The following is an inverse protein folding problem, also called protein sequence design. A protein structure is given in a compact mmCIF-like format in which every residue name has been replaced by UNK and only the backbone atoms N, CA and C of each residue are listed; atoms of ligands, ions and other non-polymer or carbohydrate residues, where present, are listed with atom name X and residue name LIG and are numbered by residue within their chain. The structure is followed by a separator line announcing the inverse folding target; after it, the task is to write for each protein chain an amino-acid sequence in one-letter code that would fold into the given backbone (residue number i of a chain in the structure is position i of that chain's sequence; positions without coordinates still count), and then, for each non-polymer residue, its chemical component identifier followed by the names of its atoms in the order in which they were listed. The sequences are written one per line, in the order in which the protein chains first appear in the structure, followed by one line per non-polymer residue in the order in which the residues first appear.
data_IF_518064834333
#
_entry.id   IF_518064834333
#
_cell.length_a   1.000
_cell.length_b   1.000
_cell.length_c   1.000
_cell.angle_alpha   90.00
_cell.angle_beta   90.00
_cell.angle_gamma   90.00
#
_symmetry.space_group_name_H-M   'P 1'
#
loop_
_entity.id
_entity.type
_entity.pdbx_description
1 polymer ?
#
# COMPACT_ATOMS: atom_id res chain seq x y z
N UNK A 1 58.14 16.10 -9.70
CA UNK A 1 57.21 15.84 -10.61
C UNK A 1 55.60 15.47 -9.60
N UNK A 2 54.96 16.70 -10.22
CA UNK A 2 53.34 16.79 -9.27
C UNK A 2 52.72 16.01 -9.61
N UNK A 3 52.01 15.69 -7.92
CA UNK A 3 50.91 14.91 -8.07
C UNK A 3 49.69 15.83 -9.03
N UNK A 4 48.82 14.90 -9.68
CA UNK A 4 47.54 14.83 -10.49
C UNK A 4 46.74 14.67 -9.07
N UNK A 5 45.74 15.08 -8.87
CA UNK A 5 44.36 14.30 -8.18
C UNK A 5 43.46 15.04 -9.40
N UNK A 6 42.64 13.93 -9.97
CA UNK A 6 41.72 13.36 -10.75
C UNK A 6 40.38 13.96 -9.60
N UNK A 7 39.90 15.09 -9.91
CA UNK A 7 38.37 15.87 -9.36
C UNK A 7 37.57 14.92 -10.23
N UNK A 8 37.15 14.20 -10.00
CA UNK A 8 35.73 13.32 -10.80
C UNK A 8 34.65 14.30 -10.64
N UNK A 9 34.15 14.78 -11.83
CA UNK A 9 33.19 15.30 -12.13
C UNK A 9 31.84 15.38 -11.12
N UNK A 10 31.00 15.97 -10.60
CA UNK A 10 29.58 15.77 -9.71
C UNK A 10 29.09 16.59 -10.72
N UNK A 11 28.28 15.87 -11.48
CA UNK A 11 26.89 16.48 -12.43
C UNK A 11 26.31 17.13 -11.65
N UNK A 12 26.63 18.79 -11.99
CA UNK A 12 25.44 20.02 -10.77
C UNK A 12 24.34 19.76 -11.74
N UNK A 13 23.11 19.15 -11.35
CA UNK A 13 21.71 19.27 -11.51
C UNK A 13 21.40 20.59 -11.76
N UNK A 14 20.95 21.40 -13.12
CA UNK A 14 20.66 22.41 -13.26
C UNK A 14 19.18 23.17 -12.09
N UNK A 15 19.79 24.56 -12.23
CA UNK A 15 18.77 25.16 -10.88
C UNK A 15 17.62 25.07 -11.40
N UNK A 16 17.18 25.00 -12.60
CA UNK A 16 15.75 24.38 -12.70
C UNK A 16 15.53 22.87 -12.74
N UNK A 17 15.91 22.03 -11.92
CA UNK A 17 15.55 20.54 -11.48
C UNK A 17 15.47 21.00 -10.24
N UNK A 18 15.20 21.74 -9.50
CA UNK A 18 15.13 21.87 -8.53
C UNK A 18 13.69 22.31 -7.75
N UNK A 19 13.41 22.95 -9.02
CA UNK A 19 12.14 24.01 -9.23
C UNK A 19 10.61 23.18 -8.44
N UNK A 20 10.05 22.88 -7.11
CA UNK A 20 8.91 22.06 -6.98
C UNK A 20 7.61 22.49 -8.28
N UNK A 21 7.53 21.18 -8.85
CA UNK A 21 6.68 21.21 -9.96
C UNK A 21 4.92 20.33 -9.70
N UNK A 22 3.86 21.13 -10.29
CA UNK A 22 3.00 19.72 -9.79
C UNK A 22 2.99 18.74 -10.55
N UNK A 23 2.83 17.74 -9.26
CA UNK A 23 2.71 16.20 -9.64
C UNK A 23 1.35 15.69 -9.28
N UNK A 24 1.06 14.64 -10.33
CA UNK A 24 -0.29 14.01 -9.56
C UNK A 24 -0.04 12.55 -9.08
N UNK A 25 -0.28 12.61 -7.36
CA UNK A 25 -0.85 10.91 -7.24
C UNK A 25 -2.12 10.70 -7.12
N UNK A 26 -1.53 9.34 -7.74
CA UNK A 26 -3.31 8.24 -7.46
C UNK A 26 -2.76 7.49 -6.34
N UNK A 27 -3.43 7.77 -5.45
CA UNK A 27 -3.49 6.73 -4.62
C UNK A 27 -4.31 5.80 -3.99
N UNK A 28 -4.26 4.57 -4.02
CA UNK A 28 -5.12 3.24 -3.59
C UNK A 28 -5.38 3.44 -1.99
N UNK A 29 -7.11 4.18 -2.36
CA UNK A 29 -7.30 4.36 -0.44
C UNK A 29 -8.02 3.08 -0.42
N UNK A 30 -8.67 2.43 0.66
CA UNK A 30 -8.92 1.93 1.65
C UNK A 30 -9.30 1.91 2.89
N UNK A 31 -11.13 1.77 3.38
CA UNK A 31 -11.55 1.47 4.69
C UNK A 31 -12.13 0.05 4.76
N UNK A 32 -11.53 -0.34 5.87
CA UNK A 32 -12.06 -1.72 6.29
C UNK A 32 -13.39 -1.83 6.41
N UNK A 33 -14.69 -2.75 6.27
CA UNK A 33 -15.74 -2.76 6.80
C UNK A 33 -15.52 -3.28 8.63
N UNK A 34 -15.85 -1.89 9.49
CA UNK A 34 -16.20 -2.45 10.66
C UNK A 34 -16.17 -4.44 11.03
N UNK A 35 -15.31 -5.32 11.53
CA UNK A 35 -16.29 -6.51 11.86
C UNK A 35 -17.33 -5.98 12.48
N UNK A 36 -18.28 -6.56 12.27
CA UNK A 36 -19.50 -7.25 13.94
C UNK A 36 -18.69 -7.88 14.96
N UNK A 37 -18.83 -7.25 16.17
CA UNK A 37 -18.15 -8.33 17.06
C UNK A 37 -19.30 -9.80 17.54
N UNK A 38 -19.90 -9.86 16.41
CA UNK A 38 -20.89 -11.12 16.38
C UNK A 38 -19.53 -11.98 16.12
N UNK A 39 -19.39 -12.98 16.96
CA UNK A 39 -18.34 -14.12 16.96
C UNK A 39 -18.87 -14.95 15.52
N UNK A 40 -18.21 -15.40 14.27
CA UNK A 40 -18.66 -15.96 13.35
C UNK A 40 -18.83 -17.58 13.88
N UNK A 41 -20.37 -17.57 13.69
CA UNK A 41 -20.99 -18.70 13.89
C UNK A 41 -20.07 -20.03 12.94
N UNK A 42 -19.45 -20.79 14.11
CA UNK A 42 -18.80 -21.68 13.64
C UNK A 42 -18.76 -22.89 13.30
N UNK A 43 -18.98 -22.94 12.23
CA UNK A 43 -19.84 -24.68 11.91
C UNK A 43 -18.87 -25.50 12.56
N UNK A 44 -19.48 -26.32 13.07
CA UNK A 44 -18.94 -27.61 13.92
C UNK A 44 -18.20 -28.35 13.19
N UNK A 45 -18.33 -28.87 11.53
CA UNK A 45 -17.89 -29.12 10.78
C UNK A 45 -16.63 -28.50 9.97
N UNK A 46 -16.30 -27.18 10.01
CA UNK A 46 -15.35 -26.92 9.62
C UNK A 46 -14.12 -27.07 10.19
N UNK A 47 -13.94 -27.64 11.31
CA UNK A 47 -13.12 -27.67 12.32
C UNK A 47 -12.16 -29.07 11.16
N UNK A 48 -12.45 -29.43 10.33
CA UNK A 48 -11.92 -30.90 9.83
C UNK A 48 -11.41 -30.63 8.42
N UNK A 49 -10.86 -29.03 8.07
CA UNK A 49 -10.54 -28.76 6.90
C UNK A 49 -9.17 -28.28 7.43
N UNK A 50 -7.95 -28.66 6.83
CA UNK A 50 -6.74 -28.11 7.29
C UNK A 50 -6.77 -27.00 6.74
N UNK A 51 -7.43 -26.72 5.06
CA UNK A 51 -7.33 -25.28 4.63
C UNK A 51 -8.30 -24.38 5.42
N UNK A 52 -8.89 -24.50 5.74
CA UNK A 52 -10.02 -23.81 6.15
C UNK A 52 -9.24 -22.48 7.13
N UNK A 53 -8.30 -22.05 7.77
CA UNK A 53 -7.80 -21.54 8.68
C UNK A 53 -6.83 -20.12 7.95
N UNK A 54 -6.24 -20.49 6.51
CA UNK A 54 -5.73 -19.97 5.76
C UNK A 54 -5.81 -19.21 4.16
N UNK A 55 -7.50 -19.60 4.38
CA UNK A 55 -7.88 -18.86 3.20
C UNK A 55 -7.60 -17.51 3.54
N UNK A 56 -6.75 -16.51 2.75
CA UNK A 56 -7.04 -15.15 2.69
C UNK A 56 -8.06 -14.05 2.79
N UNK A 57 -8.65 -14.06 3.45
CA UNK A 57 -10.47 -13.43 3.32
C UNK A 57 -9.93 -12.02 3.14
N UNK A 58 -9.94 -12.14 2.05
CA UNK A 58 -9.82 -10.29 1.27
C UNK A 58 -10.35 -10.04 1.54
N UNK A 59 -9.87 -8.84 2.16
CA UNK A 59 -10.35 -7.73 3.34
C UNK A 59 -11.73 -6.72 2.91
N UNK A 60 -12.05 -6.80 3.44
CA UNK A 60 -13.90 -6.19 3.04
C UNK A 60 -13.79 -5.16 3.54
N UNK A 61 -13.82 -4.51 2.58
CA UNK A 61 -13.50 -2.51 3.06
C UNK A 61 -14.51 -1.78 1.38
N UNK A 62 -14.74 -0.57 1.52
CA UNK A 62 -14.50 0.20 0.78
C UNK A 62 -13.53 0.58 -0.23
N UNK A 63 -12.87 0.36 -1.16
CA UNK A 63 -11.54 0.53 -2.31
C UNK A 63 -12.07 2.07 -3.00
N UNK A 64 -11.45 2.89 -3.57
CA UNK A 64 -11.22 3.74 -4.81
C UNK A 64 -10.06 3.96 -4.55
N UNK A 65 -9.50 5.00 -5.68
CA UNK A 65 -8.60 5.47 -6.00
C UNK A 65 -9.13 7.27 -5.82
N UNK A 66 -7.64 7.87 -4.89
CA UNK A 66 -7.46 9.34 -4.86
C UNK A 66 -6.99 10.30 -5.51
N UNK A 67 -7.08 10.92 -5.88
CA UNK A 67 -5.81 11.70 -6.92
C UNK A 67 -5.46 12.98 -5.50
N UNK A 68 -4.31 13.55 -6.23
CA UNK A 68 -4.02 14.49 -5.37
C UNK A 68 -2.65 15.10 -5.99
N UNK A 69 -2.63 16.60 -6.78
CA UNK A 69 -2.34 17.49 -7.09
C UNK A 69 -1.73 18.60 -6.61
N UNK A 70 -0.08 18.01 -6.24
CA UNK A 70 0.82 18.96 -5.07
C UNK A 70 2.12 19.48 -5.94
N UNK A 71 2.60 20.61 -5.12
CA UNK A 71 3.50 21.15 -5.60
C UNK A 71 5.16 20.65 -5.31
N UNK A 72 6.15 19.81 -5.65
CA UNK A 72 6.92 19.34 -5.16
C UNK A 72 8.17 19.22 -5.92
N UNK A 73 9.59 19.10 -5.48
CA UNK A 73 10.56 19.33 -5.72
C UNK A 73 10.84 17.76 -6.39
N UNK A 74 11.78 17.32 -7.85
CA UNK A 74 11.84 16.38 -8.29
C UNK A 74 12.96 15.43 -7.60
N UNK A 75 13.89 15.89 -6.50
CA UNK A 75 14.69 15.00 -5.61
C UNK A 75 14.04 14.96 -4.60
N UNK A 76 12.67 15.42 -4.45
CA UNK A 76 12.17 14.74 -3.10
C UNK A 76 11.64 13.14 -3.58
N UNK A 77 11.49 12.70 -2.21
CA UNK A 77 10.84 11.49 -1.82
C UNK A 77 9.31 11.24 -2.43
N UNK A 78 9.39 10.28 -2.62
CA UNK A 78 7.20 9.50 -2.42
C UNK A 78 7.30 10.31 -1.10
N UNK A 79 7.78 9.38 -0.61
CA UNK A 79 7.74 9.81 1.35
C UNK A 79 7.36 11.22 1.85
N UNK A 80 8.36 12.24 1.08
CA UNK A 80 8.06 13.52 1.64
C UNK A 80 6.92 14.13 0.75
N UNK A 81 6.39 13.62 -0.29
CA UNK A 81 4.61 13.51 -1.18
C UNK A 81 3.94 13.74 -0.37
N UNK A 82 3.51 12.36 0.86
CA UNK A 82 2.99 11.67 0.92
C UNK A 82 2.72 11.95 2.70
N UNK A 83 3.91 12.51 3.21
CA UNK A 83 3.95 13.23 4.18
C UNK A 83 2.86 14.78 4.13
N UNK A 84 3.52 15.56 2.96
CA UNK A 84 2.88 16.82 2.68
C UNK A 84 1.40 16.83 2.62
N UNK A 85 0.94 15.82 1.47
CA UNK A 85 -0.49 15.41 1.39
C UNK A 85 -0.98 15.35 2.74
N UNK A 86 -0.54 14.55 3.70
CA UNK A 86 -0.74 13.92 5.14
C UNK A 86 -0.99 15.40 6.01
N UNK A 87 -0.12 16.18 5.77
CA UNK A 87 -0.23 17.88 6.95
C UNK A 87 -1.05 19.00 6.35
N UNK A 88 -0.70 18.89 5.04
CA UNK A 88 -1.98 19.93 4.02
C UNK A 88 -3.11 20.10 3.49
N UNK A 89 -3.44 18.62 3.19
CA UNK A 89 -4.40 18.22 2.32
C UNK A 89 -5.35 17.15 2.82
N UNK A 90 -4.99 16.34 3.28
CA UNK A 90 -5.83 14.54 3.81
C UNK A 90 -5.48 14.38 4.80
N UNK A 91 -5.47 15.00 6.40
CA UNK A 91 -4.99 14.15 7.32
C UNK A 91 -5.47 12.44 7.52
N UNK A 92 -6.25 12.30 6.72
CA UNK A 92 -6.85 10.80 6.80
C UNK A 92 -6.50 9.83 5.89
N UNK A 93 -5.57 9.98 5.48
CA UNK A 93 -4.71 9.50 4.64
C UNK A 93 -3.82 8.23 5.76
N UNK A 94 -3.45 6.69 5.27
CA UNK A 94 -3.07 6.12 6.02
C UNK A 94 -1.63 5.21 5.34
N UNK A 95 -0.31 5.72 5.76
CA UNK A 95 0.38 4.50 5.62
C UNK A 95 1.92 4.44 6.69
N UNK A 96 2.66 3.49 6.52
CA UNK A 96 3.91 3.49 7.89
C UNK A 96 5.06 3.99 6.79
N UNK A 97 5.74 4.48 8.31
CA UNK A 97 6.63 5.05 7.71
C UNK A 97 7.37 5.06 9.40
N UNK A 98 8.92 5.10 9.46
CA UNK A 98 9.63 5.38 10.28
C UNK A 98 11.25 5.97 10.06
N UNK A 99 12.20 5.31 9.56
CA UNK A 99 13.47 5.96 9.81
C UNK A 99 13.71 6.93 8.45
N UNK A 100 12.64 6.63 7.63
CA UNK A 100 12.68 7.73 6.47
C UNK A 100 14.03 7.57 5.46
N UNK A 101 14.78 6.51 5.46
CA UNK A 101 16.01 6.39 4.37
C UNK A 101 16.71 5.12 4.51
N UNK A 102 15.32 4.45 4.49
CA UNK A 102 15.82 2.84 3.73
C UNK A 102 16.16 1.87 4.67
N UNK A 103 16.09 1.86 6.02
CA UNK A 103 16.70 1.30 7.02
C UNK A 103 16.21 0.35 7.41
N UNK A 104 14.80 0.61 8.00
CA UNK A 104 13.98 -0.05 8.41
C UNK A 104 12.74 -0.64 8.08
N UNK A 105 12.91 -0.67 6.49
CA UNK A 105 11.46 -1.12 5.46
C UNK A 105 10.22 -1.29 6.05
N UNK A 106 9.78 0.24 6.70
CA UNK A 106 8.28 0.12 7.35
C UNK A 106 7.44 0.26 5.95
N UNK A 107 8.23 1.20 4.84
CA UNK A 107 7.11 2.11 4.25
C UNK A 107 7.20 1.64 3.00
N UNK A 108 7.41 -0.21 2.73
CA UNK A 108 7.41 -1.19 1.47
C UNK A 108 5.88 -0.41 0.58
N UNK A 109 5.47 -0.36 -0.49
CA UNK A 109 4.40 0.17 -0.74
C UNK A 109 4.53 -0.36 -2.67
N UNK A 110 3.19 -0.95 -3.64
CA UNK A 110 4.00 -0.82 -4.69
C UNK A 110 3.52 1.37 -5.75
N UNK A 111 4.66 1.52 -5.90
CA UNK A 111 5.07 2.12 -6.83
C UNK A 111 4.98 2.53 -8.44
N UNK A 112 4.07 2.91 -9.05
CA UNK A 112 3.66 2.48 -10.40
C UNK A 112 4.11 0.83 -11.04
N UNK A 113 3.40 0.04 -10.22
CA UNK A 113 3.62 -1.38 -10.21
C UNK A 113 4.83 -1.91 -10.30
N UNK A 114 5.91 -0.89 -9.08
CA UNK A 114 6.70 -1.81 -8.92
C UNK A 114 7.08 -1.61 -7.16
N UNK A 115 7.34 -2.86 -6.89
CA UNK A 115 7.26 -2.78 -5.27
C UNK A 115 8.87 -1.89 -5.19
N UNK A 116 8.49 -0.78 -4.03
CA UNK A 116 9.48 0.24 -3.86
C UNK A 116 9.47 0.89 -2.53
N UNK A 117 10.07 1.34 -1.13
CA UNK A 117 10.05 2.11 -0.19
C UNK A 117 9.75 3.78 -0.60
N UNK A 118 8.95 3.87 0.11
CA UNK A 118 8.42 5.51 0.01
C UNK A 118 9.82 6.18 0.19
N UNK A 119 10.56 6.43 1.19
CA UNK A 119 11.44 6.85 1.50
C UNK A 119 12.85 6.89 0.78
N UNK A 120 12.92 5.76 -0.14
CA UNK A 120 13.98 5.78 -1.19
C UNK A 120 14.05 6.16 -2.46
N UNK A 121 12.57 5.36 -2.78
CA UNK A 121 11.82 6.16 -4.28
C UNK A 121 11.84 7.69 -4.24
N UNK A 122 12.51 8.30 -5.52
CA UNK A 122 12.38 9.76 -6.06
C UNK A 122 11.42 10.20 -6.49
N UNK A 123 10.73 11.57 -7.03
CA UNK A 123 9.73 11.67 -7.90
C UNK A 123 10.56 11.80 -9.09
N UNK A 124 11.92 12.06 -9.29
CA UNK A 124 12.42 12.38 -10.55
C UNK A 124 12.14 10.92 -11.23
N UNK A 125 12.29 9.69 -10.35
CA UNK A 125 12.59 8.41 -11.46
C UNK A 125 11.19 7.75 -11.39
N UNK A 126 10.28 8.28 -10.25
CA UNK A 126 8.87 7.55 -10.26
C UNK A 126 8.55 7.97 -11.51
N UNK A 127 8.54 9.04 -12.03
CA UNK A 127 8.04 9.68 -13.50
C UNK A 127 9.11 10.08 -14.34
N UNK A 128 9.98 8.81 -14.34
CA UNK A 128 10.93 8.61 -15.26
C UNK A 128 10.41 7.16 -15.54
N UNK A 129 10.26 6.59 -14.95
CA UNK A 129 9.09 5.23 -14.64
C UNK A 129 7.70 4.93 -15.33
N UNK A 130 7.03 6.21 -14.96
CA UNK A 130 6.30 5.99 -15.47
C UNK A 130 5.71 6.04 -17.26
N UNK A 131 7.33 6.76 -17.09
CA UNK A 131 7.19 7.14 -19.34
C UNK A 131 7.41 5.79 -19.83
N UNK A 132 7.97 4.79 -19.42
CA UNK A 132 8.82 3.65 -19.90
C UNK A 132 8.00 2.61 -20.01
N UNK A 133 7.21 2.10 -18.66
CA UNK A 133 6.56 0.94 -18.69
C UNK A 133 4.73 1.26 -18.11
N UNK A 134 3.85 0.14 -19.22
CA UNK A 134 2.88 0.10 -18.69
C UNK A 134 2.30 -0.75 -17.22
N UNK A 135 2.00 -0.08 -16.45
CA UNK A 135 1.69 -0.74 -15.21
C UNK A 135 1.06 -2.72 -15.73
N UNK A 136 2.01 -3.51 -15.11
CA UNK A 136 1.77 -4.95 -15.28
C UNK A 136 1.37 -5.67 -13.57
N UNK A 137 0.55 -4.63 -13.20
CA UNK A 137 0.01 -5.09 -12.12
C UNK A 137 -1.38 -3.87 -12.19
N UNK A 138 -1.43 -3.87 -13.40
CA UNK A 138 -3.33 -2.60 -13.52
C UNK A 138 -4.28 -3.59 -13.34
N UNK A 139 -4.43 -3.72 -11.91
CA UNK A 139 -5.74 -4.67 -11.65
C UNK A 139 -7.26 -4.55 -12.52
N UNK A 140 -7.66 -6.04 -13.25
CA UNK A 140 -8.27 -5.55 -14.29
C UNK A 140 -9.90 -5.71 -13.69
N UNK A 141 -10.22 -4.25 -13.95
CA UNK A 141 -11.73 -3.90 -12.88
C UNK A 141 -11.87 -3.09 -12.24
N UNK A 142 -10.93 -1.97 -12.16
CA UNK A 142 -10.38 -0.67 -11.56
C UNK A 142 -11.00 -0.06 -12.86
N UNK A 143 -12.23 0.04 -13.64
CA UNK A 143 -12.37 1.28 -14.56
C UNK A 143 -12.29 2.28 -14.05
N UNK A 144 -11.32 3.68 -14.33
CA UNK A 144 -11.12 4.75 -14.08
C UNK A 144 -12.62 5.27 -15.15
N UNK A 145 -13.65 5.52 -14.11
CA UNK A 145 -15.07 6.61 -14.45
C UNK A 145 -13.97 7.81 -14.51
N UNK A 146 -14.09 8.79 -15.82
CA UNK A 146 -14.42 9.84 -16.07
C UNK A 146 -15.57 10.03 -14.98
N UNK A 147 -14.78 11.14 -14.13
CA UNK A 147 -15.92 11.94 -13.44
C UNK A 147 -16.81 12.98 -14.08
N UNK A 148 -17.98 12.17 -15.01
CA UNK A 148 -19.36 13.16 -15.14
C UNK A 148 -20.10 13.45 -13.93
N UNK A 149 -19.70 14.57 -13.77
CA UNK A 149 -20.46 15.39 -12.87
C UNK A 149 -22.20 15.52 -13.18
N UNK A 150 -22.97 14.57 -12.86
CA UNK A 150 -23.83 15.19 -12.89
C UNK A 150 -24.17 15.46 -11.44
N UNK A 151 -24.95 17.00 -11.95
CA UNK A 151 -25.57 17.23 -10.59
C UNK A 151 -27.00 16.80 -10.26
N UNK A 152 -26.96 17.03 -9.22
CA UNK A 152 -28.01 15.96 -8.79
C UNK A 152 -29.11 17.28 -8.70
N UNK A 153 -30.55 16.64 -9.37
CA UNK A 153 -31.45 17.49 -9.57
C UNK A 153 -32.26 18.21 -8.00
N UNK A 154 -32.50 19.29 -7.80
CA UNK A 154 -32.92 19.97 -6.69
C UNK A 154 -34.19 18.98 -5.77
N UNK A 155 -34.17 19.03 -4.77
CA UNK A 155 -35.35 18.32 -4.08
C UNK A 155 -36.65 19.74 -4.12
N UNK A 156 -37.40 19.41 -4.71
CA UNK A 156 -38.78 20.23 -5.00
C UNK A 156 -39.44 19.34 -3.73
N UNK A 157 -40.40 19.88 -3.00
CA UNK A 157 -41.18 19.90 -1.84
C UNK A 157 -42.14 20.49 -2.91
N UNK A 158 -43.29 19.62 -2.93
CA UNK A 158 -44.66 19.55 -3.19
C UNK A 158 -45.72 18.92 -2.41
N UNK A 159 -46.39 19.50 -1.68
CA UNK A 159 -47.47 19.03 -1.28
C UNK A 159 -48.84 18.66 -1.73
N UNK A 160 -49.89 17.93 -1.86
CA UNK A 160 -51.45 18.06 -1.64
C UNK A 160 -52.56 16.56 -1.46
N UNK A 161 -52.77 17.09 -0.65
CA UNK A 161 -54.21 15.93 -0.41
C UNK A 161 -54.65 14.14 -0.95
N UNK A 162 -55.03 13.88 0.14
CA UNK A 162 -55.99 12.37 0.53
C UNK A 162 -57.54 12.55 -0.49
N UNK A 163 -57.61 11.50 -0.17
CA UNK A 163 -58.62 10.86 0.69
C UNK A 163 -58.53 8.83 0.89
N UNK A 164 -59.66 9.03 2.08
CA UNK A 164 -59.45 7.57 2.51
C UNK A 164 -60.39 6.55 1.97
N UNK A 165 -60.13 4.98 2.62
CA UNK A 165 -61.04 4.32 3.03
C UNK A 165 -60.51 3.10 3.85
N UNK A 166 -61.74 3.06 4.89
CA UNK A 166 -61.55 2.44 6.23
C UNK A 166 -61.42 0.74 6.45
N UNK A 167 -60.90 0.42 7.19
CA UNK A 167 -61.87 -1.04 7.74
C UNK A 167 -61.36 -0.67 9.37
N UNK A 168 -62.55 -1.59 10.58
CA UNK A 168 -62.16 -1.19 11.56
C UNK A 168 -62.43 -2.52 12.56
N UNK A 169 -62.53 -2.61 13.88
CA UNK A 169 -61.79 -3.49 15.16
C UNK A 169 -61.68 -4.53 15.58
N UNK A 170 -61.14 -4.78 16.63
CA UNK A 170 -60.86 -5.91 17.63
C UNK A 170 -59.88 -6.11 18.24
N UNK A 171 -59.47 -5.83 20.00
CA UNK A 171 -60.07 -5.45 20.71
C UNK A 171 -59.12 -5.78 22.40
N UNK A 172 -59.61 -4.51 22.71
CA UNK A 172 -59.34 -4.73 24.56
C UNK A 172 -57.84 -5.12 24.99
N UNK A 173 -56.55 -3.69 25.48
CA UNK A 173 -57.07 -3.76 26.93
C UNK A 173 -55.88 -3.93 28.13
N UNK A 174 -55.53 -3.49 28.57
CA UNK A 174 -55.60 -2.21 29.53
C UNK A 174 -54.13 -1.74 29.80
N UNK A 175 -54.36 -0.26 30.05
CA UNK A 175 -53.35 0.82 31.04
C UNK A 175 -52.35 0.99 31.93
N UNK A 176 -51.69 1.86 31.57
CA UNK A 176 -51.10 2.60 32.77
C UNK A 176 -50.98 3.87 32.52
N UNK A 177 -52.24 4.76 33.23
CA UNK A 177 -51.78 6.15 33.49
C UNK A 177 -50.83 6.83 34.42
N UNK A 178 -50.52 7.74 34.01
CA UNK A 178 -50.35 9.10 35.13
C UNK A 178 -49.16 9.90 34.42
N UNK A 179 -49.66 11.22 33.62
CA UNK A 179 -50.07 12.44 34.13
C UNK A 179 -49.19 13.15 35.06
N UNK A 180 -48.94 14.38 34.42
CA UNK A 180 -48.38 15.27 35.53
C UNK A 180 -47.84 16.63 34.59
N UNK A 181 -48.34 17.57 33.78
CA UNK A 181 -48.09 18.93 33.98
C UNK A 181 -46.72 19.49 34.09
N UNK A 182 -46.57 20.60 33.97
CA UNK A 182 -47.58 22.03 33.66
C UNK A 182 -46.79 23.24 33.03
N UNK A 183 -46.57 23.92 32.38
CA UNK A 183 -46.22 25.27 32.23
C UNK A 183 -44.85 25.97 31.55
N UNK A 184 -45.28 26.47 30.42
CA UNK A 184 -45.87 27.77 30.24
C UNK A 184 -45.26 29.36 30.13
N UNK A 185 -44.45 29.41 29.36
CA UNK A 185 -45.15 31.08 29.17
C UNK A 185 -44.90 31.91 27.42
N UNK A 186 -45.81 32.39 27.44
CA UNK A 186 -46.14 33.11 26.46
C UNK A 186 -46.02 34.57 25.97
N UNK A 187 -45.85 35.01 24.98
CA UNK A 187 -45.83 36.21 24.49
C UNK A 187 -44.81 37.23 24.28
N UNK A 188 -43.94 38.02 24.14
CA UNK A 188 -44.79 39.17 22.87
C UNK A 188 -44.23 39.92 21.73
N UNK A 189 -44.47 39.95 20.83
CA UNK A 189 -43.77 40.97 19.87
C UNK A 189 -44.18 42.26 20.08
N UNK A 190 -44.00 43.67 18.97
CA UNK A 190 -44.41 43.15 17.69
C UNK A 190 -42.87 44.25 17.17
N UNK A 191 -43.14 44.59 15.83
CA UNK A 191 -42.65 45.58 15.06
C UNK A 191 -41.49 46.34 14.18
N UNK A 192 -40.90 46.23 13.15
CA UNK A 192 -41.92 47.09 12.15
C UNK A 192 -41.34 46.73 10.43
N UNK A 193 -42.12 47.12 9.77
CA UNK A 193 -41.65 47.06 8.24
C UNK A 193 -41.10 48.30 7.46
N UNK A 194 -40.33 48.09 6.13
CA UNK A 194 -40.69 48.82 5.00
C UNK A 194 -39.59 48.84 4.03
N UNK A 195 -40.46 48.71 2.53
CA UNK A 195 -39.92 48.07 1.13
C UNK A 195 -38.67 49.11 0.79
N UNK A 196 -39.12 49.31 -0.92
CA UNK A 196 -37.65 49.68 -1.31
C UNK A 196 -37.33 50.99 -2.31
N UNK A 197 -36.22 50.95 -3.36
CA UNK A 197 -36.29 52.02 -3.35
C UNK A 197 -35.21 51.59 -4.92
N UNK A 198 -35.39 52.01 -6.31
CA UNK A 198 -34.76 51.82 -7.63
C UNK A 198 -33.52 52.96 -8.14
N UNK A 199 -33.01 52.14 -9.13
CA UNK A 199 -32.69 52.63 -10.91
C UNK A 199 -31.82 54.39 -10.74
N UNK A 200 -30.99 54.10 -12.12
CA UNK A 200 -31.00 54.63 -13.12
C UNK A 200 -29.25 54.54 -13.70
N UNK A 201 -29.33 53.65 -15.09
CA UNK A 201 -29.34 54.48 -16.19
C UNK A 201 -28.11 55.37 -16.64
N UNK A 202 -27.50 54.18 -17.71
CA UNK A 202 -27.21 55.32 -18.85
C UNK A 202 -26.54 54.43 -20.19
N UNK A 203 -27.05 55.24 -21.11
CA UNK A 203 -26.94 54.29 -22.50
C UNK A 203 -26.11 54.88 -23.39
N UNK A 204 -26.23 54.12 -24.51
CA UNK A 204 -25.46 54.65 -26.29
C UNK A 204 -24.90 53.75 -26.50
N UNK A 205 -25.37 53.09 -27.60
CA UNK A 205 -26.25 53.66 -28.85
C UNK A 205 -24.79 53.54 -29.91
N UNK A 206 -24.33 52.09 -30.84
CA UNK A 206 -25.29 52.52 -31.96
C UNK A 206 -24.77 51.15 -32.64
N UNK A 207 -25.89 51.05 -33.86
CA UNK A 207 -26.41 50.50 -35.46
C UNK A 207 -25.67 49.10 -35.82
N UNK A 208 -26.60 48.40 -35.87
CA UNK A 208 -26.50 47.53 -36.90
C UNK A 208 -27.25 47.79 -38.20
N UNK A 209 -26.68 47.50 -39.89
CA UNK A 209 -27.47 46.92 -40.95
C UNK A 209 -26.91 46.58 -42.10
N UNK A 210 -25.87 45.74 -42.96
CA UNK A 210 -26.35 45.37 -43.72
C UNK A 210 -26.10 43.58 -44.63
N UNK A 211 -27.22 42.95 -44.36
CA UNK A 211 -27.26 41.55 -45.52
C UNK A 211 -27.02 42.00 -46.86
N UNK A 212 -26.37 41.33 -47.65
CA UNK A 212 -26.48 40.11 -48.47
C UNK A 212 -25.56 39.31 -48.91
N UNK A 213 -25.44 38.12 -49.36
CA UNK A 213 -25.71 37.02 -50.54
C UNK A 213 -24.62 36.29 -50.39
N UNK A 214 -24.88 34.53 -50.33
CA UNK A 214 -24.77 33.73 -50.84
C UNK A 214 -23.55 33.81 -51.92
N UNK A 215 -22.29 32.78 -52.35
CA UNK A 215 -21.91 31.44 -53.46
C UNK A 215 -20.77 31.22 -53.49
N UNK A 216 -20.62 30.18 -53.18
CA UNK A 216 -19.31 29.18 -53.64
C UNK A 216 -17.96 28.61 -53.27
N UNK A 217 -17.76 27.61 -52.55
CA UNK A 217 -16.82 26.75 -52.81
C UNK A 217 -15.46 26.83 -52.59
N UNK A 218 -15.01 25.97 -51.58
CA UNK A 218 -13.42 25.05 -51.65
C UNK A 218 -12.43 26.04 -50.85
N UNK A 219 -12.15 25.19 -49.78
CA UNK A 219 -11.11 25.87 -48.72
C UNK A 219 -11.25 24.81 -47.41
N UNK A 220 -10.74 23.93 -47.56
CA UNK A 220 -10.83 22.67 -46.16
C UNK A 220 -9.80 23.68 -45.08
N UNK A 221 -10.64 24.19 -44.04
CA UNK A 221 -10.14 24.82 -42.83
C UNK A 221 -9.24 23.71 -42.46
N UNK A 222 -7.58 23.98 -42.26
CA UNK A 222 -7.12 23.09 -41.63
C UNK A 222 -7.06 22.67 -40.14
N UNK A 223 -6.23 21.44 -40.05
CA UNK A 223 -6.18 20.79 -38.20
C UNK A 223 -6.22 21.81 -37.41
N UNK A 224 -7.12 21.99 -36.57
CA UNK A 224 -7.34 22.32 -34.97
C UNK A 224 -6.23 22.29 -34.42
N UNK A 225 -5.21 22.72 -33.89
CA UNK A 225 -4.06 22.34 -33.25
C UNK A 225 -4.79 21.38 -32.30
N UNK A 226 -3.67 20.47 -32.39
CA UNK A 226 -3.50 19.24 -31.41
C UNK A 226 -3.38 19.80 -30.21
N UNK A 227 -4.52 19.60 -29.35
CA UNK A 227 -4.33 20.23 -27.78
C UNK A 227 -3.25 18.73 -27.48
N UNK A 228 -2.39 19.07 -27.38
CA UNK A 228 -1.36 18.33 -26.79
C UNK A 228 -1.84 17.73 -25.31
N UNK A 229 -1.48 16.29 -25.20
CA UNK A 229 -2.22 15.53 -24.28
C UNK A 229 -0.54 15.61 -23.67
N UNK A 230 -0.99 16.74 -22.26
CA UNK A 230 -0.44 17.08 -21.26
C UNK A 230 -0.85 15.66 -20.44
N UNK A 231 -0.03 14.29 -20.76
CA UNK A 231 0.03 13.28 -19.49
C UNK A 231 0.24 13.82 -18.58
N UNK A 232 0.29 14.07 -17.61
CA UNK A 232 -0.03 14.57 -16.53
C UNK A 232 0.72 13.22 -15.84
N UNK A 233 2.17 13.42 -16.04
CA UNK A 233 2.63 11.75 -15.13
C UNK A 233 2.52 11.94 -13.71
N UNK A 234 1.84 10.84 -13.82
CA UNK A 234 0.90 10.28 -12.57
C UNK A 234 1.99 9.65 -12.03
N UNK A 235 2.33 9.80 -10.31
CA UNK A 235 2.54 8.58 -9.65
C UNK A 235 1.51 7.24 -9.26
N UNK A 236 0.91 6.02 -9.60
CA UNK A 236 0.61 5.69 -8.82
C UNK A 236 0.85 4.59 -7.82
N UNK A 237 0.42 4.78 -6.61
CA UNK A 237 0.89 4.19 -4.97
C UNK A 237 -0.50 3.33 -4.82
N UNK A 238 -0.16 2.14 -4.55
CA UNK A 238 -0.75 0.67 -3.95
C UNK A 238 0.18 0.09 -2.74
N UNK A 239 -0.86 -0.56 -2.06
CA UNK A 239 -0.41 -1.49 -1.42
C UNK A 239 0.17 -2.65 -1.48
N UNK A 240 1.23 -3.03 -0.60
CA UNK A 240 1.71 -4.03 -1.62
C UNK A 240 0.89 -5.17 -1.66
N UNK A 241 1.72 -5.49 -2.81
CA UNK A 241 0.89 -6.99 -3.06
C UNK A 241 1.32 -8.59 -2.35
N UNK A 242 0.44 -9.21 -2.49
CA UNK A 242 0.54 -10.39 -1.54
C UNK A 242 0.19 -9.94 0.00
N UNK A 243 -0.12 -9.10 0.48
CA UNK A 243 -0.44 -8.74 1.53
C UNK A 243 -1.55 -8.34 1.82
N UNK A 244 -2.31 -8.82 3.02
CA UNK A 244 -3.79 -7.95 3.42
C UNK A 244 -3.88 -6.34 3.75
N UNK A 245 -4.59 -5.49 3.16
CA UNK A 245 -4.57 -3.78 3.57
C UNK A 245 -5.46 -3.97 4.51
N UNK A 246 -4.82 -3.39 5.63
CA UNK A 246 -5.57 -3.16 6.55
C UNK A 246 -6.43 -1.08 6.96
N UNK A 247 -5.96 -0.55 6.27
CA UNK A 247 -5.95 0.87 5.59
C UNK A 247 -4.86 1.86 4.75
N UNK A 248 -5.83 1.84 3.71
CA UNK A 248 -5.02 2.93 2.60
C UNK A 248 -3.97 1.95 2.61
N UNK A 249 -2.42 2.59 2.46
CA UNK A 249 -1.41 1.85 2.10
C UNK A 249 -0.90 0.47 2.85
N UNK A 250 -1.22 0.68 4.36
CA UNK A 250 -1.14 -0.24 5.21
C UNK A 250 -1.35 -1.43 5.12
N UNK A 251 -0.66 -2.48 5.19
CA UNK A 251 -0.88 -3.91 5.23
C UNK A 251 -0.47 -4.62 6.34
N UNK A 252 -1.12 -5.66 6.28
CA UNK A 252 -0.81 -6.35 7.25
C UNK A 252 0.01 -7.56 7.44
N UNK A 253 1.32 -7.34 7.82
CA UNK A 253 2.66 -7.96 7.88
C UNK A 253 3.36 -9.07 8.52
N UNK A 254 2.07 -9.60 9.76
CA UNK A 254 1.96 -10.21 11.16
C UNK A 254 2.44 -11.86 10.18
N UNK A 255 1.51 -12.26 8.90
CA UNK A 255 1.81 -13.41 8.20
C UNK A 255 3.22 -13.94 7.80
N UNK A 256 3.86 -12.71 6.98
CA UNK A 256 4.94 -12.89 6.69
C UNK A 256 5.95 -12.95 7.86
N UNK A 257 5.77 -11.86 9.29
CA UNK A 257 6.50 -12.53 9.81
C UNK A 257 6.87 -14.06 11.03
N UNK A 258 5.70 -14.44 10.84
CA UNK A 258 4.85 -15.33 11.10
C UNK A 258 5.89 -16.81 10.57
N UNK A 259 6.11 -16.87 9.37
CA UNK A 259 6.59 -17.37 8.17
C UNK A 259 8.10 -17.54 8.70
N UNK A 260 9.03 -16.01 9.07
CA UNK A 260 10.26 -16.08 9.12
C UNK A 260 10.16 -16.74 10.86
N UNK A 261 9.18 -16.23 11.88
CA UNK A 261 9.34 -17.37 12.93
C UNK A 261 9.38 -18.90 12.89
N UNK A 262 8.54 -19.30 11.99
CA UNK A 262 8.45 -20.95 11.62
C UNK A 262 10.02 -21.25 11.35
N UNK A 263 10.64 -20.75 11.22
CA UNK A 263 12.10 -21.24 10.57
C UNK A 263 13.01 -21.04 11.55
N UNK A 264 12.76 -20.60 12.84
CA UNK A 264 13.42 -20.65 13.99
C UNK A 264 15.03 -19.83 13.62
N UNK A 265 14.43 -18.30 12.91
CA UNK A 265 15.67 -17.12 12.85
C UNK A 265 16.59 -16.70 13.91
N UNK A 266 17.08 -17.70 15.01
CA UNK A 266 18.23 -17.89 16.05
C UNK A 266 19.05 -18.88 15.49
N UNK A 267 20.22 -18.56 16.45
CA UNK A 267 21.47 -19.73 15.92
C UNK A 267 21.28 -20.50 16.82
N UNK A 268 21.36 -21.60 16.72
CA UNK A 268 21.28 -23.09 17.62
C UNK A 268 22.29 -23.75 17.33
N UNK A 269 22.92 -24.32 18.53
CA UNK A 269 24.61 -24.59 18.40
C UNK A 269 24.28 -25.81 19.98
N UNK A 270 24.50 -26.91 19.38
CA UNK A 270 25.19 -28.13 20.51
C UNK A 270 26.26 -27.79 20.72
N UNK A 271 26.40 -27.94 21.98
CA UNK A 271 27.48 -27.60 22.82
C UNK A 271 28.45 -29.03 23.33
N UNK A 272 28.84 -29.84 22.24
CA UNK A 272 29.38 -30.99 22.31
C UNK A 272 31.19 -30.75 22.47
N UNK A 273 31.24 -29.63 22.90
CA UNK A 273 32.61 -29.32 23.88
C UNK A 273 32.72 -29.63 25.27
N UNK A 274 31.45 -29.81 26.25
CA UNK A 274 31.80 -30.46 27.27
C UNK A 274 32.31 -31.28 27.36
N UNK A 275 33.74 -31.98 27.77
CA UNK A 275 34.40 -33.02 28.12
C UNK A 275 33.29 -34.43 28.72
N UNK A 276 33.72 -35.01 27.28
CA UNK A 276 32.80 -35.97 27.70
C UNK A 276 32.57 -36.92 29.13
N UNK A 277 32.73 -36.71 30.50
CA UNK A 277 32.70 -36.59 31.22
C UNK A 277 31.50 -36.14 32.11
N UNK A 278 30.59 -34.67 31.90
CA UNK A 278 29.47 -34.09 32.58
C UNK A 278 28.26 -34.33 31.53
N UNK A 279 28.27 -34.98 30.51
CA UNK A 279 27.57 -34.92 29.19
C UNK A 279 25.89 -35.33 29.68
N UNK A 280 26.11 -36.20 31.06
CA UNK A 280 24.61 -37.26 31.26
C UNK A 280 23.54 -36.01 32.03
N UNK A 281 24.33 -35.11 32.14
CA UNK A 281 23.40 -34.68 33.49
C UNK A 281 22.89 -32.67 33.24
N UNK A 282 22.98 -32.26 32.02
CA UNK A 282 22.62 -30.87 31.87
C UNK A 282 21.41 -31.48 30.68
N UNK A 283 20.23 -31.11 31.14
CA UNK A 283 18.95 -30.83 30.52
C UNK A 283 18.90 -29.59 29.90
N UNK A 284 19.07 -29.49 28.81
CA UNK A 284 18.77 -28.21 27.86
C UNK A 284 18.13 -26.61 28.47
N UNK A 285 19.07 -26.05 29.61
CA UNK A 285 19.36 -24.71 30.17
C UNK A 285 20.09 -24.27 29.88
N UNK A 286 20.29 -23.23 28.80
CA UNK A 286 21.32 -21.73 29.17
C UNK A 286 22.52 -21.92 29.21
N UNK A 287 23.40 -22.89 28.83
CA UNK A 287 24.56 -22.99 28.71
C UNK A 287 25.19 -21.57 27.78
N UNK A 288 25.53 -20.77 28.43
CA UNK A 288 26.13 -19.41 27.47
C UNK A 288 28.04 -20.20 27.03
N UNK A 289 28.05 -19.76 26.48
CA UNK A 289 29.71 -20.31 25.69
C UNK A 289 30.63 -19.37 26.72
N UNK A 290 31.04 -20.36 27.06
CA UNK A 290 32.32 -19.17 27.75
C UNK A 290 33.20 -18.60 27.38
N UNK A 291 33.38 -18.59 25.84
CA UNK A 291 34.00 -17.20 24.84
C UNK A 291 33.16 -17.73 23.31
N UNK A 292 33.37 -16.92 22.70
CA UNK A 292 33.09 -16.38 21.26
C UNK A 292 33.32 -17.65 20.66
N UNK A 293 32.21 -18.13 19.54
CA UNK A 293 32.54 -18.70 18.81
C UNK A 293 33.43 -18.25 17.58
N UNK A 294 34.47 -19.43 17.05
CA UNK A 294 35.18 -18.68 15.90
C UNK A 294 34.55 -19.52 14.46
N UNK A 295 35.23 -18.13 14.07
CA UNK A 295 34.70 -18.35 12.27
C UNK A 295 36.06 -17.43 11.29
N UNK A 296 36.09 -18.16 10.68
CA UNK A 296 36.66 -17.62 9.89
C UNK A 296 35.98 -16.46 8.73
N UNK A 297 37.20 -15.65 7.96
CA UNK A 297 36.08 -14.58 7.43
C UNK A 297 35.45 -15.13 6.24
N UNK A 298 35.77 -16.20 5.43
CA UNK A 298 35.24 -17.12 4.05
C UNK A 298 34.08 -17.62 4.95
N UNK A 299 33.96 -17.80 5.85
CA UNK A 299 32.46 -18.92 6.65
C UNK A 299 31.83 -17.61 6.71
N UNK A 300 31.81 -16.62 7.46
CA UNK A 300 31.24 -15.02 7.32
C UNK A 300 30.98 -14.79 5.95
N UNK A 301 31.46 -14.58 5.01
CA UNK A 301 31.15 -14.24 4.23
C UNK A 301 30.50 -15.17 2.91
N UNK A 302 29.93 -16.03 3.51
CA UNK A 302 28.89 -17.10 2.90
C UNK A 302 27.39 -16.45 3.08
N UNK A 303 27.45 -15.60 4.37
CA UNK A 303 26.07 -15.47 5.16
C UNK A 303 26.10 -13.61 5.24
N UNK A 304 26.78 -12.92 5.47
CA UNK A 304 26.99 -11.44 5.63
C UNK A 304 26.23 -10.56 5.08
N UNK A 305 26.11 -11.24 3.79
CA UNK A 305 24.93 -10.40 2.93
C UNK A 305 23.54 -10.41 3.72
N UNK A 306 23.41 -11.40 3.60
CA UNK A 306 22.26 -12.20 3.87
C UNK A 306 21.50 -11.24 4.93
N UNK A 307 22.83 -11.50 6.65
CA UNK A 307 22.17 -10.66 7.35
C UNK A 307 21.87 -9.10 7.38
N UNK A 308 21.68 -8.56 6.28
CA UNK A 308 21.76 -7.31 6.18
C UNK A 308 20.06 -6.98 5.93
N UNK A 309 19.37 -8.20 5.73
CA UNK A 309 17.90 -8.30 5.50
C UNK A 309 16.66 -7.69 6.54
N UNK A 310 15.96 -6.69 5.88
CA UNK A 310 15.46 -5.85 7.13
C UNK A 310 14.29 -6.10 6.85
N UNK A 311 13.69 -7.36 6.37
CA UNK A 311 12.65 -7.59 6.58
C UNK A 311 11.38 -6.74 5.75
N UNK A 312 11.36 -6.31 4.48
CA UNK A 312 10.55 -4.48 4.06
C UNK A 312 9.79 -5.68 3.61
N UNK A 313 9.72 -7.18 3.24
CA UNK A 313 8.29 -7.21 1.91
C UNK A 313 8.76 -7.83 0.68
N UNK A 314 9.08 -6.46 -0.20
CA UNK A 314 9.25 -5.90 -0.92
C UNK A 314 9.76 -7.05 -2.31
N UNK A 315 10.74 -7.88 -1.70
CA UNK A 315 10.83 -9.39 -2.07
C UNK A 315 9.74 -10.10 -2.48
N UNK A 316 8.54 -10.17 -1.31
CA UNK A 316 7.21 -10.74 -0.87
C UNK A 316 6.31 -10.24 -2.12
N UNK A 317 6.08 -9.24 -2.03
CA UNK A 317 4.95 -7.95 -3.60
C UNK A 317 5.69 -8.14 -4.80
N UNK A 318 7.46 -8.52 -4.69
CA UNK A 318 7.14 -8.90 -6.67
C UNK A 318 6.86 -10.63 -6.82
N UNK A 319 7.17 -11.10 -5.85
CA UNK A 319 6.89 -12.81 -6.07
C UNK A 319 5.41 -12.59 -6.56
N UNK A 320 5.46 -13.39 -7.92
CA UNK A 320 4.21 -13.75 -8.61
C UNK A 320 3.20 -15.00 -7.59
N UNK A 321 4.05 -15.88 -6.89
CA UNK A 321 3.65 -17.12 -6.36
C UNK A 321 3.01 -16.23 -5.26
N UNK A 322 3.77 -15.86 -4.22
CA UNK A 322 3.36 -15.33 -2.89
C UNK A 322 2.13 -14.31 -3.22
N UNK A 323 2.18 -13.44 -4.23
CA UNK A 323 1.48 -12.26 -4.50
C UNK A 323 -0.07 -13.44 -4.90
N UNK A 324 0.27 -14.08 -5.85
CA UNK A 324 -1.10 -15.10 -6.69
C UNK A 324 -2.03 -15.99 -5.35
N UNK A 325 -1.34 -15.71 -3.85
CA UNK A 325 -1.91 -16.13 -3.01
C UNK A 325 -2.20 -17.75 -2.61
N UNK A 326 -1.22 -18.73 -3.52
CA UNK A 326 -0.12 -19.71 -3.37
C UNK A 326 0.26 -20.08 -2.00
N UNK A 327 0.51 -21.21 -1.71
CA UNK A 327 0.89 -21.68 -0.11
C UNK A 327 2.23 -21.42 -0.47
N UNK A 328 3.06 -20.00 0.05
CA UNK A 328 4.00 -19.97 -0.24
C UNK A 328 4.47 -19.37 1.12
N UNK A 329 5.23 -20.02 2.20
CA UNK A 329 6.08 -19.22 3.22
C UNK A 329 7.06 -17.56 2.13
N UNK A 330 7.22 -17.97 1.22
CA UNK A 330 7.80 -16.68 0.61
C UNK A 330 9.21 -16.34 0.61
N UNK A 331 9.74 -15.24 0.12
CA UNK A 331 11.17 -15.37 -0.43
C UNK A 331 11.90 -14.39 0.79
N UNK A 332 11.47 -13.52 1.65
CA UNK A 332 12.00 -13.03 3.14
C UNK A 332 12.15 -14.18 3.98
N UNK A 333 11.00 -15.36 4.38
CA UNK A 333 11.04 -16.38 4.90
C UNK A 333 12.43 -17.35 4.50
N UNK A 334 12.70 -17.42 3.22
CA UNK A 334 13.86 -18.47 2.74
C UNK A 334 15.10 -17.78 2.79
N UNK A 335 15.32 -16.10 2.80
CA UNK A 335 16.46 -15.48 2.68
C UNK A 335 17.18 -15.55 4.53
N UNK A 336 16.03 -15.62 5.59
CA UNK A 336 16.07 -15.52 6.62
C UNK A 336 16.29 -17.48 7.45
N UNK A 337 16.29 -18.16 6.62
CA UNK A 337 16.85 -19.23 6.68
C UNK A 337 17.81 -19.38 6.21
N UNK A 338 18.05 -19.05 4.92
CA UNK A 338 19.44 -19.09 4.34
C UNK A 338 21.04 -18.36 4.77
N UNK A 339 20.81 -17.50 6.29
CA UNK A 339 21.72 -17.12 6.65
C UNK A 339 22.11 -18.11 7.53
N UNK A 340 21.29 -18.75 8.85
CA UNK A 340 21.37 -19.50 9.60
C UNK A 340 21.86 -21.18 8.92
N UNK A 341 21.55 -21.68 7.35
CA UNK A 341 21.59 -22.63 6.69
C UNK A 341 23.47 -22.63 6.67
N UNK A 342 23.56 -21.29 6.27
CA UNK A 342 25.21 -20.75 5.45
C UNK A 342 26.13 -20.16 6.78
N UNK A 343 25.73 -20.19 8.24
CA UNK A 343 26.35 -20.27 8.84
C UNK A 343 27.17 -20.82 9.31
N UNK A 344 28.55 -20.95 9.48
CA UNK A 344 29.11 -22.32 9.76
C UNK A 344 29.15 -22.88 11.46
N UNK A 345 28.62 -21.76 12.48
CA UNK A 345 27.96 -21.25 13.68
C UNK A 345 26.90 -22.52 14.12
N UNK A 346 25.95 -22.80 13.22
CA UNK A 346 25.26 -22.86 13.51
C UNK A 346 24.77 -24.77 13.20
N UNK A 347 24.55 -25.92 13.91
CA UNK A 347 24.89 -27.17 14.12
C UNK A 347 23.46 -28.17 13.42
N UNK A 348 22.75 -27.20 13.64
CA UNK A 348 21.13 -27.90 12.82
C UNK A 348 21.09 -27.77 11.29
N UNK A 349 22.17 -27.00 10.46
CA UNK A 349 22.16 -27.23 9.04
C UNK A 349 20.75 -28.32 8.33
N UNK A 350 21.32 -29.11 8.69
CA UNK A 350 20.10 -30.41 7.83
C UNK A 350 19.16 -29.97 8.67
N UNK A 351 18.61 -30.44 9.36
CA UNK A 351 17.13 -29.41 9.96
C UNK A 351 16.87 -28.95 9.72
N UNK A 352 17.36 -27.95 9.53
CA UNK A 352 16.66 -26.65 8.21
C UNK A 352 16.35 -26.84 7.79
N UNK A 353 17.20 -27.78 6.42
CA UNK A 353 17.00 -27.51 5.05
C UNK A 353 15.66 -28.79 5.07
N UNK A 354 15.71 -29.73 5.74
CA UNK A 354 14.27 -30.35 6.05
C UNK A 354 13.12 -30.20 6.01
N UNK A 355 13.15 -28.83 7.06
CA UNK A 355 12.07 -27.80 7.20
C UNK A 355 12.23 -26.71 6.46
N UNK A 356 12.78 -26.20 5.30
CA UNK A 356 12.25 -25.43 4.80
C UNK A 356 11.85 -26.38 3.32
N UNK A 357 12.22 -27.81 3.05
CA UNK A 357 11.90 -28.38 1.87
C UNK A 357 10.36 -29.29 2.09
N UNK A 358 9.77 -28.37 1.79
CA UNK A 358 7.96 -28.55 2.28
C UNK A 358 7.31 -28.00 0.88
N UNK A 359 6.41 -28.53 0.64
CA UNK A 359 5.37 -28.29 -0.47
C UNK A 359 4.95 -26.60 -0.62
N UNK A 360 4.94 -26.31 0.88
CA UNK A 360 4.51 -24.38 0.99
C UNK A 360 6.04 -23.64 1.54
N UNK A 361 7.24 -24.62 1.47
CA UNK A 361 8.00 -23.89 1.69
C UNK A 361 9.29 -23.60 0.56
N UNK A 362 10.45 -24.12 0.16
CA UNK A 362 11.37 -24.03 -1.14
C UNK A 362 11.35 -24.33 -1.87
N UNK A 363 9.99 -25.78 -2.11
CA UNK A 363 9.32 -26.47 -3.16
C UNK A 363 8.34 -25.10 -4.70
N UNK A 364 7.52 -24.77 -3.37
CA UNK A 364 6.70 -23.81 -4.33
C UNK A 364 7.57 -22.49 -4.92
N UNK A 365 8.94 -22.25 -4.81
CA UNK A 365 10.15 -21.55 -5.87
C UNK A 365 9.65 -22.14 -7.44
N UNK A 366 9.33 -20.92 -8.16
CA UNK A 366 9.49 -21.39 -9.66
C UNK A 366 10.56 -20.54 -9.90
N UNK A 367 11.45 -20.14 -9.22
CA UNK A 367 12.36 -19.63 -10.31
C UNK A 367 12.49 -18.35 -11.10
N UNK A 368 11.70 -17.74 -10.97
CA UNK A 368 10.98 -16.46 -11.67
C UNK A 368 11.97 -15.35 -11.50
N UNK A 369 12.91 -15.24 -10.08
CA UNK A 369 13.81 -14.44 -10.03
C UNK A 369 13.39 -13.02 -9.82
N UNK A 370 12.23 -12.45 -9.85
CA UNK A 370 11.09 -11.30 -9.64
C UNK A 370 11.50 -10.21 -8.40
N UNK A 371 11.99 -11.67 -7.08
CA UNK A 371 12.14 -10.85 -5.66
C UNK A 371 13.69 -10.52 -5.60
N UNK A 372 14.36 -10.66 -6.63
CA UNK A 372 15.85 -10.06 -6.83
C UNK A 372 16.45 -8.48 -6.94
N UNK A 373 15.35 -8.00 -8.22
CA UNK A 373 15.56 -6.90 -8.56
C UNK A 373 15.18 -5.59 -7.01
N UNK A 374 13.45 -5.82 -6.66
CA UNK A 374 13.29 -4.59 -5.47
C UNK A 374 14.19 -4.66 -4.15
N UNK A 375 15.05 -5.64 -4.01
CA UNK A 375 16.16 -5.54 -2.96
C UNK A 375 16.87 -4.29 -2.68
N UNK A 376 16.15 -3.81 -1.35
CA UNK A 376 16.97 -2.52 -1.06
C UNK A 376 18.56 -2.74 -0.67
N UNK A 377 18.93 -3.93 -0.10
CA UNK A 377 20.07 -4.25 0.46
C UNK A 377 21.04 -4.94 -0.87
N UNK A 378 20.72 -4.78 -1.88
CA UNK A 378 21.21 -5.60 -2.65
C UNK A 378 21.54 -7.30 -2.77
N UNK A 379 20.89 -7.91 -1.57
CA UNK A 379 20.68 -9.44 -1.78
C UNK A 379 20.15 -10.43 -2.78
N UNK A 380 20.74 -10.68 -3.79
CA UNK A 380 20.13 -11.45 -5.14
C UNK A 380 19.55 -13.03 -4.33
N UNK A 381 18.32 -12.35 -3.80
CA UNK A 381 17.18 -13.12 -3.55
C UNK A 381 16.87 -14.44 -4.16
N UNK A 382 16.89 -14.02 -5.54
CA UNK A 382 16.60 -15.30 -6.47
C UNK A 382 17.61 -15.92 -6.76
N UNK A 383 19.10 -15.64 -6.55
CA UNK A 383 20.02 -16.63 -6.59
C UNK A 383 19.68 -17.20 -5.07
N UNK A 384 20.02 -16.63 -4.03
CA UNK A 384 19.92 -17.77 -3.20
C UNK A 384 18.61 -18.68 -2.51
N UNK A 385 17.77 -18.45 -3.71
CA UNK A 385 16.41 -19.39 -3.76
C UNK A 385 16.86 -20.62 -4.51
N UNK A 386 17.60 -20.63 -5.38
CA UNK A 386 18.10 -21.05 -6.30
C UNK A 386 19.18 -22.06 -5.52
N UNK A 387 19.89 -21.26 -5.00
CA UNK A 387 20.99 -22.03 -3.95
C UNK A 387 20.21 -22.99 -2.88
N UNK A 388 19.32 -22.67 -2.54
CA UNK A 388 18.46 -23.42 -1.84
C UNK A 388 17.74 -24.96 -2.45
N UNK A 389 17.11 -24.62 -3.19
CA UNK A 389 16.59 -25.79 -4.21
C UNK A 389 17.44 -26.92 -4.34
N UNK A 390 18.91 -26.30 -4.91
CA UNK A 390 20.13 -27.19 -5.31
C UNK A 390 20.52 -27.86 -3.62
N UNK A 391 20.42 -26.81 -3.03
CA UNK A 391 21.31 -27.67 -1.23
C UNK A 391 20.27 -28.11 -0.27
N UNK A 392 19.00 -28.61 -1.19
CA UNK A 392 17.94 -29.51 -0.63
C UNK A 392 17.70 -30.93 -1.58
N UNK A 393 18.37 -31.05 -2.74
CA UNK A 393 18.26 -32.05 -3.46
C UNK A 393 19.85 -33.07 -3.32
N UNK A 394 20.47 -32.32 -2.63
CA UNK A 394 21.98 -33.16 -2.12
C UNK A 394 21.15 -33.76 -0.65
#
# INVERSE_FOLDING_TARGET
MTSQSTESDGSKASASDRDPRPVTFRIARFTPRPQSERPARTNPFAKSNPFATTGSRRARGRRWTQEYTIRIAPQRTVLDALLQIKREVDPTLNFRYSCGHGMCGSDAVLINGRPNLLCTATIADCLAASKTMPNAYATPGVVIGTPQVQQSPAFRRTGTATPKTAIPPSASHPDSVSDSTASGFSATDPVGTAGPAELSEATGLIDAAHLTKTTGLIGAPHPTEKSDPAESSAVEIRPLPGFTPLRDLIVDTDAMFEQIRRFKPYLLHDDSSADSNQAAQAKAADTKPSSEYRQTPEELARYELLSTCIACGLCQGACPIYAGGEAFAGPAAMIAAARFINDSRDSHRRERLEAIDQADGIQACQSIRACTRPCPRGIDVGEEMWKLVEAVKE
#
